data_IF_405087660112
#
_entry.id   IF_405087660112
#
_cell.length_a   1.000
_cell.length_b   1.000
_cell.length_c   1.000
_cell.angle_alpha   90.00
_cell.angle_beta   90.00
_cell.angle_gamma   90.00
#
_symmetry.space_group_name_H-M   'P 1'
#
loop_
_entity.id
_entity.type
_entity.pdbx_description
1 polymer ?
#
# COMPACT_ATOMS: atom_id res chain seq x y z
N UNK A 1 30.29 -10.20 -33.28
CA UNK A 1 30.74 -9.18 -32.19
C UNK A 1 29.25 -10.01 -31.63
N UNK A 2 29.32 -11.07 -30.50
CA UNK A 2 28.42 -12.01 -30.08
C UNK A 2 28.89 -12.39 -28.72
N UNK A 3 27.40 -12.37 -27.81
CA UNK A 3 26.93 -13.47 -27.48
C UNK A 3 27.14 -13.00 -25.64
N UNK A 4 27.77 -11.92 -25.15
CA UNK A 4 27.82 -11.56 -23.18
C UNK A 4 26.92 -11.43 -22.56
N UNK A 5 25.84 -11.54 -22.77
CA UNK A 5 24.52 -10.37 -22.22
C UNK A 5 23.38 -11.89 -22.10
N UNK A 6 23.18 -12.95 -22.76
CA UNK A 6 22.35 -13.98 -21.96
C UNK A 6 22.52 -15.28 -21.10
N UNK A 7 23.11 -15.64 -20.33
CA UNK A 7 23.11 -16.67 -19.81
C UNK A 7 22.68 -16.01 -18.10
N UNK A 8 22.71 -14.52 -18.03
CA UNK A 8 22.31 -14.45 -16.41
C UNK A 8 20.34 -13.92 -16.72
N UNK A 9 20.44 -13.37 -17.49
CA UNK A 9 19.04 -12.72 -17.68
C UNK A 9 17.67 -13.63 -17.81
N UNK A 10 18.41 -14.90 -18.58
CA UNK A 10 17.52 -15.90 -18.40
C UNK A 10 17.18 -16.62 -17.20
N UNK A 11 17.66 -16.70 -15.93
CA UNK A 11 17.46 -16.61 -14.50
C UNK A 11 16.95 -15.94 -13.85
N UNK A 12 16.58 -14.81 -14.56
CA UNK A 12 15.98 -14.21 -13.55
C UNK A 12 14.44 -13.64 -14.13
N UNK A 13 14.24 -14.23 -15.49
CA UNK A 13 12.76 -13.88 -16.26
C UNK A 13 11.69 -14.97 -15.40
N UNK A 14 10.71 -13.86 -15.42
CA UNK A 14 9.32 -14.35 -14.11
C UNK A 14 8.85 -13.10 -13.95
N UNK A 15 7.62 -13.40 -13.37
CA UNK A 15 6.75 -12.76 -12.47
C UNK A 15 7.50 -12.76 -10.77
N UNK A 16 7.11 -11.31 -10.19
CA UNK A 16 7.09 -11.70 -8.46
C UNK A 16 6.36 -10.45 -7.90
N UNK A 17 6.16 -10.62 -6.96
CA UNK A 17 5.56 -10.03 -5.69
C UNK A 17 6.17 -9.17 -4.68
N UNK A 18 5.57 -8.17 -4.34
CA UNK A 18 6.44 -7.41 -3.36
C UNK A 18 5.01 -6.40 -2.60
N UNK A 19 5.09 -6.29 -0.95
CA UNK A 19 4.02 -5.58 -0.52
C UNK A 19 5.46 -5.27 0.14
N UNK A 20 4.42 -3.75 0.57
CA UNK A 20 5.15 -2.35 0.74
C UNK A 20 3.56 -1.94 2.02
N UNK A 21 4.26 -1.89 3.54
CA UNK A 21 3.93 -1.42 4.67
C UNK A 21 3.17 0.04 4.28
N UNK A 22 2.06 0.59 4.21
CA UNK A 22 1.73 1.92 3.97
C UNK A 22 0.83 2.32 4.89
N UNK A 23 1.21 1.61 6.35
CA UNK A 23 0.07 2.31 7.44
C UNK A 23 0.14 3.68 8.33
N UNK A 24 1.56 4.03 7.72
CA UNK A 24 1.76 5.28 8.52
C UNK A 24 1.21 6.55 7.70
N UNK A 25 0.87 6.09 6.25
CA UNK A 25 -0.20 6.99 6.41
C UNK A 25 -1.52 7.28 6.52
N UNK A 26 -2.15 6.51 7.23
CA UNK A 26 -3.15 6.42 7.84
C UNK A 26 -3.04 7.32 9.72
N UNK A 27 -1.75 6.32 10.02
CA UNK A 27 -1.28 6.85 11.25
C UNK A 27 -0.99 8.36 11.54
N UNK A 28 -0.41 8.97 10.17
CA UNK A 28 -0.46 10.41 10.44
C UNK A 28 -1.60 10.86 10.18
N UNK A 29 -2.69 10.76 9.90
CA UNK A 29 -4.08 11.49 9.58
C UNK A 29 -4.65 11.47 10.93
N UNK A 30 -4.87 10.08 11.50
CA UNK A 30 -5.32 10.29 12.74
C UNK A 30 -4.22 11.05 13.65
N UNK A 31 -3.39 11.26 13.92
CA UNK A 31 -2.14 11.91 14.43
C UNK A 31 -2.96 13.58 14.17
N UNK A 32 -2.90 13.66 13.22
CA UNK A 32 -3.23 15.27 12.73
C UNK A 32 -4.48 15.75 13.54
N UNK A 33 -5.23 14.49 13.74
CA UNK A 33 -6.26 14.69 13.96
C UNK A 33 -6.70 14.78 15.56
N UNK A 34 -5.65 14.49 16.11
CA UNK A 34 -5.19 14.49 18.25
C UNK A 34 -6.25 13.07 18.07
N UNK A 35 -6.62 12.19 17.36
CA UNK A 35 -7.26 11.11 18.16
C UNK A 35 -6.19 10.19 18.55
N UNK A 36 -6.21 9.78 19.93
CA UNK A 36 -5.27 8.78 20.58
C UNK A 36 -5.97 7.52 19.67
N UNK A 37 -5.89 7.11 18.42
CA UNK A 37 -6.70 5.89 18.63
C UNK A 37 -5.25 4.59 18.47
N UNK A 38 -5.32 3.37 19.19
CA UNK A 38 -4.49 2.55 19.31
C UNK A 38 -5.07 1.36 17.61
N UNK A 39 -4.73 1.79 16.94
CA UNK A 39 -5.30 1.36 15.39
C UNK A 39 -4.72 -0.11 15.49
N UNK A 40 -5.18 -1.38 15.24
CA UNK A 40 -3.87 -2.16 14.75
C UNK A 40 -4.10 -3.01 13.54
N UNK A 41 -3.33 -4.36 13.27
CA UNK A 41 -3.05 -3.96 11.83
C UNK A 41 -1.97 -3.43 10.47
N UNK A 42 -2.22 -3.91 9.69
CA UNK A 42 -1.46 -3.28 8.76
C UNK A 42 -1.67 -3.09 7.44
N UNK A 43 -1.79 -1.79 6.61
CA UNK A 43 -1.84 -1.45 5.19
C UNK A 43 -1.22 -1.75 4.09
N UNK A 44 -1.28 -2.59 3.47
CA UNK A 44 -0.26 -3.38 2.65
C UNK A 44 -0.83 -2.72 1.25
N UNK A 45 0.26 -2.68 0.56
CA UNK A 45 0.28 -2.07 -1.17
C UNK A 45 1.38 -2.81 -1.77
N UNK A 46 0.44 -3.64 -2.31
CA UNK A 46 0.91 -4.87 -3.18
C UNK A 46 1.65 -4.06 -4.56
N UNK A 47 2.88 -4.73 -4.76
CA UNK A 47 3.09 -4.75 -6.16
C UNK A 47 3.43 -5.85 -7.14
N UNK A 48 3.27 -5.82 -8.15
CA UNK A 48 4.37 -6.88 -9.04
C UNK A 48 5.70 -6.52 -10.39
N UNK A 49 6.17 -7.38 -10.10
CA UNK A 49 7.48 -7.12 -11.28
C UNK A 49 7.54 -8.24 -12.24
N UNK A 50 7.51 -8.16 -13.47
CA UNK A 50 7.70 -9.11 -14.52
C UNK A 50 8.80 -8.99 -15.06
N UNK A 51 9.18 -9.58 -15.61
CA UNK A 51 10.88 -9.55 -16.24
C UNK A 51 10.86 -10.78 -17.63
N UNK A 52 10.64 -10.52 -18.56
CA UNK A 52 10.57 -10.98 -20.06
C UNK A 52 11.43 -10.34 -21.11
N UNK A 53 12.40 -11.37 -21.75
CA UNK A 53 13.27 -10.74 -22.84
C UNK A 53 13.66 -9.38 -22.90
N UNK A 54 14.16 -8.87 -21.65
CA UNK A 54 15.04 -7.51 -21.28
C UNK A 54 14.27 -6.83 -21.01
N UNK A 55 12.87 -6.98 -21.39
CA UNK A 55 12.08 -5.74 -20.92
C UNK A 55 11.43 -5.68 -19.10
N UNK A 56 10.74 -4.94 -18.38
CA UNK A 56 10.49 -5.08 -17.14
C UNK A 56 9.43 -4.37 -17.30
N UNK A 57 8.34 -4.75 -16.19
CA UNK A 57 6.88 -4.03 -15.61
C UNK A 57 6.61 -4.15 -14.43
N UNK A 58 6.79 -3.25 -13.72
CA UNK A 58 6.21 -2.78 -12.48
C UNK A 58 5.24 -2.10 -12.17
N UNK A 59 4.46 -2.84 -11.45
CA UNK A 59 2.75 -2.47 -11.22
C UNK A 59 2.03 -2.57 -9.88
N UNK A 60 1.33 -1.69 -9.51
CA UNK A 60 0.40 -1.67 -8.17
C UNK A 60 -0.95 -1.89 -7.94
N UNK A 61 -1.11 -3.09 -7.46
CA UNK A 61 -2.16 -3.79 -7.30
C UNK A 61 -3.32 -2.75 -6.40
N UNK A 62 -3.91 -2.23 -7.48
CA UNK A 62 -4.87 -1.25 -6.78
C UNK A 62 -6.25 -1.73 -5.99
N UNK A 63 -6.23 -3.13 -6.85
CA UNK A 63 -7.78 -3.28 -5.59
C UNK A 63 -7.15 -4.39 -4.62
N UNK A 64 -5.98 -4.71 -4.79
CA UNK A 64 -5.54 -5.46 -3.64
C UNK A 64 -4.84 -4.58 -2.19
N UNK A 65 -4.41 -3.19 -2.91
CA UNK A 65 -4.14 -2.16 -1.65
C UNK A 65 -5.51 -1.61 -1.38
N UNK A 66 -6.84 -1.30 -2.09
CA UNK A 66 -7.80 -1.21 -2.00
C UNK A 66 -8.48 -2.24 -0.65
N UNK A 67 -8.34 -3.67 -0.85
CA UNK A 67 -8.84 -4.33 0.18
C UNK A 67 -8.18 -4.63 1.63
N UNK A 68 -7.01 -4.62 1.42
CA UNK A 68 -5.75 -4.06 2.63
C UNK A 68 -6.55 -2.98 3.56
N UNK A 69 -7.20 -1.79 2.73
CA UNK A 69 -7.59 -0.70 3.35
C UNK A 69 -9.02 -0.62 4.21
N UNK A 70 -9.59 -1.55 3.33
CA UNK A 70 -10.52 -1.54 3.85
C UNK A 70 -10.67 -2.85 4.95
N UNK A 71 -10.32 -3.75 5.38
CA UNK A 71 -9.59 -4.55 6.32
C UNK A 71 -9.14 -3.88 7.48
N UNK A 72 -8.79 -3.19 7.25
CA UNK A 72 -7.95 -1.96 8.04
C UNK A 72 -8.91 -1.21 8.91
N UNK A 73 -9.79 -0.87 8.09
CA UNK A 73 -11.07 0.28 8.73
C UNK A 73 -11.92 -0.56 9.10
N UNK A 74 -12.07 -2.05 8.65
CA UNK A 74 -13.22 -2.80 9.51
C UNK A 74 -12.98 -3.26 10.64
N UNK A 75 -11.49 -3.70 11.11
CA UNK A 75 -10.71 -3.42 12.00
C UNK A 75 -10.96 -2.48 13.03
N UNK A 76 -10.72 -1.63 13.01
CA UNK A 76 -10.55 -0.22 13.78
C UNK A 76 -11.65 0.84 13.65
N UNK A 77 -12.76 0.51 12.91
CA UNK A 77 -13.81 1.65 13.07
C UNK A 77 -14.38 2.54 14.01
N UNK A 78 -15.13 0.80 15.17
CA UNK A 78 -15.30 1.48 16.21
C UNK A 78 -14.13 2.20 17.23
N UNK A 79 -12.96 1.57 17.22
CA UNK A 79 -12.04 2.41 18.03
C UNK A 79 -12.20 3.86 17.37
N UNK A 80 -12.19 4.10 15.61
CA UNK A 80 -11.84 5.77 15.56
C UNK A 80 -13.03 6.21 15.73
N UNK A 81 -14.25 5.70 15.65
CA UNK A 81 -15.37 6.70 15.90
C UNK A 81 -15.51 6.80 17.36
N UNK A 82 -15.28 5.99 18.15
CA UNK A 82 -15.35 6.10 19.45
C UNK A 82 -14.27 7.12 20.06
N UNK A 83 -13.02 6.94 19.72
CA UNK A 83 -12.20 8.39 19.75
C UNK A 83 -12.43 9.85 19.33
N UNK A 84 -13.02 9.50 18.01
CA UNK A 84 -13.94 11.03 17.37
C UNK A 84 -14.59 11.32 18.86
N UNK A 85 -15.39 10.57 18.59
CA UNK A 85 -16.86 11.20 20.00
C UNK A 85 -16.03 11.65 21.23
N UNK A 86 -15.26 10.84 21.86
CA UNK A 86 -14.44 11.53 22.92
C UNK A 86 -14.03 12.85 22.99
N UNK A 87 -12.81 12.70 21.42
CA UNK A 87 -12.64 14.06 21.20
C UNK A 87 -13.68 15.55 20.87
N UNK A 88 -14.58 15.20 21.02
CA UNK A 88 -15.65 16.22 21.04
C UNK A 88 -15.89 16.37 22.36
N UNK A 89 -15.81 15.65 23.33
CA UNK A 89 -16.31 15.83 24.75
C UNK A 89 -16.98 14.92 25.30
N UNK A 90 -17.42 14.19 24.64
CA UNK A 90 -18.22 12.98 25.19
C UNK A 90 -17.57 11.74 26.02
N UNK A 91 -18.32 10.99 26.23
CA UNK A 91 -17.49 9.75 27.05
C UNK A 91 -17.38 8.53 25.94
N UNK A 92 -17.12 7.58 26.30
CA UNK A 92 -16.75 6.54 24.91
C UNK A 92 -18.59 5.17 25.34
N UNK A 93 -19.01 5.57 26.75
CA UNK A 93 -20.06 4.49 27.07
C UNK A 93 -21.45 4.98 26.27
N UNK A 94 -22.58 4.02 26.28
CA UNK A 94 -23.42 3.94 25.02
C UNK A 94 -24.51 5.32 25.39
N UNK A 95 -24.74 5.93 26.61
CA UNK A 95 -25.66 7.28 27.00
C UNK A 95 -24.71 8.33 26.23
N UNK A 96 -23.42 8.31 26.07
CA UNK A 96 -22.57 9.62 25.77
C UNK A 96 -22.53 9.26 24.27
N UNK A 97 -22.52 8.19 23.62
CA UNK A 97 -22.52 7.88 21.65
C UNK A 97 -23.57 8.36 21.51
N UNK A 98 -25.17 7.81 22.13
CA UNK A 98 -26.27 8.38 21.99
C UNK A 98 -26.19 9.81 22.16
N UNK A 99 -26.09 10.67 23.07
CA UNK A 99 -26.10 11.83 23.24
C UNK A 99 -25.01 12.88 21.95
N UNK A 100 -24.10 12.38 21.57
CA UNK A 100 -23.47 12.44 20.53
C UNK A 100 -24.05 12.59 19.52
N UNK A 101 -25.05 11.35 19.07
CA UNK A 101 -25.58 10.89 18.01
C UNK A 101 -26.71 12.14 17.90
N UNK A 102 -27.07 12.48 19.07
CA UNK A 102 -28.33 13.79 19.41
C UNK A 102 -27.97 15.28 18.75
N UNK A 103 -26.48 15.41 18.81
CA UNK A 103 -25.75 16.23 18.03
C UNK A 103 -26.16 16.27 16.31
N UNK A 104 -25.99 14.87 16.11
CA UNK A 104 -25.71 14.69 14.45
C UNK A 104 -26.61 14.72 13.33
N UNK A 105 -26.87 14.47 12.44
CA UNK A 105 -27.88 13.93 11.42
C UNK A 105 -28.27 12.63 11.14
N UNK A 106 -27.48 11.64 12.02
CA UNK A 106 -27.16 10.10 11.76
C UNK A 106 -28.63 9.56 12.87
N UNK A 107 -28.87 8.32 12.61
CA UNK A 107 -30.17 8.00 13.51
C UNK A 107 -29.50 7.23 14.83
N UNK A 108 -28.66 6.50 14.64
CA UNK A 108 -27.56 5.75 15.66
C UNK A 108 -26.37 5.89 15.41
N UNK A 109 -25.37 4.71 15.99
CA UNK A 109 -23.60 5.00 16.23
C UNK A 109 -23.17 4.14 15.07
N UNK A 110 -24.00 3.28 14.67
CA UNK A 110 -23.79 2.38 13.37
C UNK A 110 -23.75 2.99 11.99
N UNK A 111 -24.77 3.84 11.64
CA UNK A 111 -24.87 4.60 10.35
C UNK A 111 -24.16 5.94 10.76
N UNK A 112 -23.62 6.20 11.94
CA UNK A 112 -22.63 7.27 11.99
C UNK A 112 -20.93 6.57 11.71
N UNK A 113 -21.19 5.31 11.91
CA UNK A 113 -19.53 4.12 12.10
C UNK A 113 -19.73 4.25 10.41
N UNK A 114 -20.54 3.73 9.67
CA UNK A 114 -21.00 3.53 8.32
C UNK A 114 -20.12 4.37 7.45
N UNK A 115 -20.99 5.62 7.87
CA UNK A 115 -21.02 6.91 7.18
C UNK A 115 -19.30 7.40 7.28
N UNK A 116 -18.76 6.96 8.25
CA UNK A 116 -17.06 7.64 8.51
C UNK A 116 -16.17 6.86 7.96
N UNK A 117 -16.43 5.43 7.38
CA UNK A 117 -15.84 4.36 7.14
C UNK A 117 -16.16 4.78 5.69
N UNK A 118 -17.17 4.92 4.68
CA UNK A 118 -17.04 5.28 3.47
C UNK A 118 -16.62 6.55 2.76
N UNK A 119 -16.35 7.62 3.92
CA UNK A 119 -16.17 8.79 3.95
C UNK A 119 -14.42 8.53 3.83
N UNK A 120 -13.59 8.02 4.81
CA UNK A 120 -12.01 7.42 4.74
C UNK A 120 -12.19 6.63 3.65
N UNK A 121 -12.59 5.20 2.94
CA UNK A 121 -12.53 5.04 1.62
C UNK A 121 -12.68 6.32 0.46
N UNK A 122 -13.63 6.81 0.51
CA UNK A 122 -13.82 8.04 -0.76
C UNK A 122 -12.87 8.78 -0.32
N UNK A 123 -12.45 9.43 0.75
CA UNK A 123 -10.84 10.37 1.19
C UNK A 123 -9.64 9.41 0.04
N UNK A 124 -9.50 7.98 0.29
CA UNK A 124 -8.54 7.78 -0.45
C UNK A 124 -8.34 7.77 -2.07
N UNK A 125 -9.76 8.41 -2.65
CA UNK A 125 -9.85 8.43 -3.78
C UNK A 125 -9.25 7.12 -4.83
N UNK A 126 -9.62 6.21 -4.20
CA UNK A 126 -8.83 4.45 -4.97
C UNK A 126 -10.10 4.52 -6.27
N UNK A 127 -11.34 4.82 -6.00
CA UNK A 127 -12.13 5.14 -7.38
C UNK A 127 -11.75 6.04 -8.79
N UNK A 128 -10.50 6.88 -8.17
CA UNK A 128 -10.17 7.56 -9.08
C UNK A 128 -8.49 7.15 -9.16
N UNK A 129 -8.00 6.14 -8.50
CA UNK A 129 -6.50 5.82 -8.86
C UNK A 129 -6.47 4.78 -9.76
N UNK A 130 -5.49 5.47 -10.27
CA UNK A 130 -4.59 4.34 -11.63
C UNK A 130 -3.49 3.64 -11.40
N UNK A 131 -3.39 1.96 -11.54
CA UNK A 131 -2.32 1.79 -11.55
C UNK A 131 -1.13 2.45 -11.46
N UNK A 132 -0.27 2.46 -11.14
CA UNK A 132 1.27 3.02 -11.53
C UNK A 132 1.89 2.40 -11.75
N UNK A 133 1.96 1.86 -13.05
CA UNK A 133 2.88 1.10 -13.88
C UNK A 133 4.15 1.85 -14.61
N UNK A 134 4.96 1.22 -13.89
CA UNK A 134 6.76 1.21 -14.70
C UNK A 134 6.84 0.57 -15.85
N UNK A 135 7.47 0.59 -17.08
CA UNK A 135 7.97 -0.09 -17.51
C UNK A 135 8.98 0.40 -18.18
N UNK A 136 9.97 -0.34 -18.83
CA UNK A 136 10.86 -0.13 -19.18
C UNK A 136 12.09 -1.15 -19.98
N UNK A 137 13.76 -0.99 -20.19
CA UNK A 137 14.62 -1.92 -20.11
C UNK A 137 15.48 -2.87 -19.15
N UNK A 138 15.67 -3.95 -18.75
CA UNK A 138 16.52 -4.08 -17.48
C UNK A 138 17.58 -4.44 -18.48
N UNK A 139 18.44 -4.69 -17.54
CA UNK A 139 20.11 -5.27 -18.09
C UNK A 139 20.43 -6.01 -16.42
N UNK A 140 21.71 -7.13 -16.67
CA UNK A 140 21.73 -7.77 -15.25
C UNK A 140 23.32 -8.02 -15.75
N UNK A 141 23.64 -7.76 -14.50
CA UNK A 141 25.71 -7.75 -14.33
C UNK A 141 25.86 -8.46 -12.84
N UNK A 142 26.38 -9.90 -12.87
CA UNK A 142 26.44 -10.18 -11.43
C UNK A 142 25.36 -10.45 -11.29
N UNK A 143 25.38 -10.03 -9.94
CA UNK A 143 23.94 -10.02 -8.75
C UNK A 143 23.40 -8.65 -9.01
N UNK A 144 23.26 -7.55 -9.48
CA UNK A 144 22.72 -6.25 -10.01
C UNK A 144 22.31 -6.53 -11.19
N UNK A 145 20.76 -6.15 -11.02
CA UNK A 145 20.01 -5.46 -12.27
C UNK A 145 19.68 -4.20 -12.39
N UNK A 146 19.91 -3.28 -13.30
CA UNK A 146 19.54 -2.38 -13.77
C UNK A 146 18.79 -2.23 -14.60
N UNK A 147 17.79 -1.14 -14.31
CA UNK A 147 15.98 -0.94 -14.72
C UNK A 147 16.49 0.67 -15.42
N UNK A 148 15.94 0.70 -16.62
CA UNK A 148 16.26 1.96 -16.86
C UNK A 148 14.52 2.22 -18.11
N UNK A 149 14.01 3.37 -17.52
CA UNK A 149 12.73 3.61 -18.21
C UNK A 149 13.52 5.30 -18.34
N UNK A 150 12.83 5.54 -19.68
CA UNK A 150 13.10 6.89 -20.18
C UNK A 150 14.35 7.56 -19.85
N UNK A 151 14.54 8.27 -19.29
CA UNK A 151 15.99 8.87 -19.09
C UNK A 151 16.05 8.48 -17.59
N UNK A 152 15.62 7.83 -16.81
CA UNK A 152 15.97 7.37 -15.46
C UNK A 152 16.33 6.07 -15.68
N UNK A 153 16.84 5.93 -14.53
CA UNK A 153 17.77 4.57 -14.05
C UNK A 153 17.66 3.99 -12.14
N UNK A 154 17.41 3.05 -12.10
CA UNK A 154 17.24 3.10 -11.46
C UNK A 154 18.10 1.12 -10.85
N UNK A 155 18.56 0.97 -9.42
CA UNK A 155 19.01 -0.63 -9.48
C UNK A 155 18.43 -1.51 -8.20
N UNK A 156 18.73 -2.25 -9.15
CA UNK A 156 18.02 -3.76 -7.74
C UNK A 156 19.23 -4.73 -7.88
N UNK A 157 18.95 -5.89 -7.21
CA UNK A 157 20.18 -6.57 -6.28
C UNK A 157 19.20 -8.55 -6.86
N UNK A 158 19.86 -8.90 -7.40
CA UNK A 158 19.71 -10.42 -7.28
C UNK A 158 20.21 -10.98 -6.14
N UNK A 159 19.01 -11.73 -5.26
CA UNK A 159 19.53 -12.24 -3.79
C UNK A 159 19.82 -13.63 -4.38
N UNK A 160 20.77 -14.51 -3.78
CA UNK A 160 20.92 -15.80 -3.61
C UNK A 160 19.97 -16.93 -3.42
N UNK A 161 18.93 -16.11 -2.70
CA UNK A 161 17.90 -16.80 -3.02
C UNK A 161 16.72 -17.42 -3.66
N UNK A 162 16.87 -16.18 -5.28
CA UNK A 162 16.19 -16.38 -6.28
C UNK A 162 14.85 -14.55 -5.99
N UNK A 163 14.86 -13.72 -4.67
CA UNK A 163 14.38 -12.51 -4.91
C UNK A 163 14.93 -12.03 -5.37
N UNK A 164 14.50 -10.55 -6.08
CA UNK A 164 14.71 -9.08 -6.56
C UNK A 164 14.81 -8.35 -5.44
N UNK A 165 15.52 -7.57 -4.77
CA UNK A 165 15.59 -6.46 -4.35
C UNK A 165 15.66 -4.76 -4.99
N UNK A 166 14.62 -4.21 -5.25
CA UNK A 166 14.20 -2.77 -6.35
C UNK A 166 14.77 -2.03 -5.17
N UNK A 167 15.77 -1.03 -5.08
CA UNK A 167 16.09 0.35 -4.50
C UNK A 167 15.44 1.49 -5.48
N UNK A 168 14.60 2.41 -4.74
CA UNK A 168 14.59 3.51 -5.49
C UNK A 168 14.59 5.06 -4.84
N UNK A 169 15.34 5.32 -5.45
CA UNK A 169 15.54 7.01 -4.91
C UNK A 169 14.75 7.78 -4.01
N UNK A 170 13.41 7.16 -4.12
CA UNK A 170 11.96 8.23 -3.34
C UNK A 170 11.33 7.18 -2.64
N UNK A 171 11.59 5.82 -2.30
CA UNK A 171 10.22 4.79 -1.62
C UNK A 171 11.35 3.60 -0.92
N UNK A 172 11.44 3.12 -0.09
CA UNK A 172 11.65 2.61 0.47
C UNK A 172 12.00 1.17 -0.55
N UNK A 173 13.25 0.10 -0.09
CA UNK A 173 13.24 -0.58 -0.65
C UNK A 173 12.50 -1.78 -0.99
N UNK A 174 11.86 -2.10 -2.22
CA UNK A 174 10.60 -3.27 -2.37
C UNK A 174 11.47 -4.52 -2.53
N UNK A 175 11.47 -5.63 -1.87
CA UNK A 175 11.81 -6.96 -1.81
C UNK A 175 10.94 -7.70 -2.53
N UNK A 176 10.80 -7.92 -3.96
CA UNK A 176 10.20 -8.65 -4.96
C UNK A 176 10.41 -10.22 -4.71
N UNK A 177 9.47 -11.18 -4.61
CA UNK A 177 9.36 -12.45 -4.63
C UNK A 177 8.91 -13.18 -5.51
N UNK A 178 9.54 -14.00 -5.87
CA UNK A 178 9.32 -14.79 -7.28
C UNK A 178 7.90 -15.67 -7.17
N UNK A 179 6.79 -15.08 -7.89
CA UNK A 179 5.59 -15.74 -7.62
C UNK A 179 5.52 -17.54 -8.27
N UNK A 180 5.47 -18.59 -7.35
CA UNK A 180 5.06 -19.47 -7.63
C UNK A 180 4.36 -20.63 -7.78
#
# INVERSE_FOLDING_TARGET
>A
MSGCTSAAAKRIEGDYKAEYDSTYIIENIFEEQAYDVKAEGVIITPYRLSLSDGQFTIEMDVDGYRESFENYLDKNMDKITSAMVISYGFGDDEESKEEFISYTTFNDFDEFTNYMRNDFLASMGFDSMTPQTKTGKYTVSGKQIKFIQDDYEFTGKVNGDGTITVEGADVSPLEFKLDK
#
